data_IF_719467336847
#
_entry.id   IF_719467336847
#
_cell.length_a   1.000
_cell.length_b   1.000
_cell.length_c   1.000
_cell.angle_alpha   90.00
_cell.angle_beta   90.00
_cell.angle_gamma   90.00
#
_symmetry.space_group_name_H-M   'P 1'
#
loop_
_entity.id
_entity.type
_entity.pdbx_description
1 polymer ?
#
# COMPACT_ATOMS: atom_id res chain seq x y z
N UNK A 1 -24.75 -19.09 -2.63
CA UNK A 1 -23.58 -18.67 -3.06
C UNK A 1 -23.59 -17.57 -2.94
N UNK A 2 -22.26 -17.01 -2.30
CA UNK A 2 -21.87 -15.80 -1.40
C UNK A 2 -21.73 -14.66 -2.77
N UNK A 3 -22.11 -14.20 -2.96
CA UNK A 3 -21.98 -13.15 -4.17
C UNK A 3 -21.52 -11.56 -3.07
N UNK A 4 -20.34 -11.05 -3.07
CA UNK A 4 -19.63 -9.98 -3.01
C UNK A 4 -20.18 -8.65 -3.80
N UNK A 5 -20.83 -7.61 -3.08
CA UNK A 5 -21.87 -6.79 -3.45
C UNK A 5 -20.32 -5.65 -4.06
N UNK A 6 -19.62 -5.57 -3.32
CA UNK A 6 -17.74 -4.51 -3.29
C UNK A 6 -17.26 -5.28 -2.58
N UNK A 7 -15.77 -5.04 -3.14
CA UNK A 7 -14.48 -5.59 -2.25
C UNK A 7 -13.28 -3.47 -2.17
N UNK A 8 -13.70 -3.90 -0.56
CA UNK A 8 -12.60 -2.75 -0.84
C UNK A 8 -11.45 -2.79 -0.89
N UNK A 9 -10.44 -2.12 -1.47
CA UNK A 9 -8.88 -2.64 -1.74
C UNK A 9 -7.98 -1.09 -1.50
N UNK A 10 -7.59 -1.34 -0.30
CA UNK A 10 -6.56 0.25 0.11
C UNK A 10 -4.91 0.06 0.30
N UNK A 11 -4.20 0.62 0.06
CA UNK A 11 -2.91 0.69 0.02
C UNK A 11 -2.15 1.54 0.62
N UNK A 12 -1.70 1.01 1.59
CA UNK A 12 -0.88 1.77 3.06
C UNK A 12 0.26 1.88 2.79
N UNK A 13 0.95 2.63 3.17
CA UNK A 13 2.51 3.24 3.40
C UNK A 13 2.84 3.76 4.87
N UNK A 14 3.61 2.81 5.55
CA UNK A 14 3.93 3.63 6.93
C UNK A 14 5.52 3.65 7.02
N UNK A 15 6.17 4.42 7.00
CA UNK A 15 7.48 5.07 7.15
C UNK A 15 8.11 3.96 8.46
N UNK A 16 9.39 4.24 8.16
CA UNK A 16 9.95 3.28 8.85
C UNK A 16 10.12 4.01 10.17
N UNK A 17 10.32 5.11 10.54
CA UNK A 17 10.02 5.78 11.60
C UNK A 17 8.47 5.98 12.10
N UNK A 18 7.73 5.75 12.01
CA UNK A 18 6.15 5.78 12.13
C UNK A 18 5.73 4.44 12.52
N UNK A 19 4.23 4.65 13.44
CA UNK A 19 4.08 3.71 13.97
C UNK A 19 2.62 2.89 13.01
N UNK A 20 2.57 2.17 12.97
CA UNK A 20 1.04 1.42 12.51
C UNK A 20 0.09 2.48 13.49
N UNK A 21 -1.10 2.77 12.67
CA UNK A 21 -2.27 2.94 13.41
C UNK A 21 -3.23 1.79 13.24
N UNK A 22 -3.24 0.82 14.62
CA UNK A 22 -3.71 -0.10 14.19
C UNK A 22 -5.54 -0.17 13.82
N UNK A 23 -6.19 0.97 14.17
CA UNK A 23 -7.39 1.31 14.10
C UNK A 23 -7.72 1.31 12.89
N UNK A 24 -6.66 2.19 11.97
CA UNK A 24 -7.09 1.52 10.34
C UNK A 24 -8.01 0.40 10.10
N UNK A 25 -7.07 -1.10 10.53
CA UNK A 25 -8.13 -2.09 9.87
C UNK A 25 -9.43 -2.03 10.39
N UNK A 26 -9.55 -1.70 11.84
CA UNK A 26 -10.78 -1.81 12.46
C UNK A 26 -11.80 -0.49 11.38
N UNK A 27 -11.40 0.50 11.27
CA UNK A 27 -12.48 1.56 10.56
C UNK A 27 -12.44 1.03 9.29
N UNK A 28 -11.75 0.44 8.10
CA UNK A 28 -11.96 0.02 6.83
C UNK A 28 -12.59 -1.34 6.81
N UNK A 29 -12.98 -2.17 7.80
CA UNK A 29 -13.45 -3.27 7.86
C UNK A 29 -14.65 -2.93 8.34
N UNK A 30 -15.26 -2.01 9.29
CA UNK A 30 -16.68 -1.09 9.33
C UNK A 30 -16.97 -0.64 8.46
N UNK A 31 -16.05 0.10 6.84
CA UNK A 31 -16.78 0.69 6.21
C UNK A 31 -16.91 -0.86 4.98
N UNK A 32 -16.30 -1.90 4.80
CA UNK A 32 -16.21 -3.00 4.17
C UNK A 32 -15.88 -3.85 4.98
N UNK A 33 -16.25 -4.98 5.57
CA UNK A 33 -16.00 -6.19 5.74
C UNK A 33 -15.41 -7.42 4.51
N UNK A 34 -15.68 -6.84 3.61
CA UNK A 34 -14.90 -7.74 2.43
C UNK A 34 -13.49 -6.21 2.15
N UNK A 35 -12.99 -6.35 2.63
CA UNK A 35 -11.13 -5.44 2.91
C UNK A 35 -10.25 -5.95 2.95
N UNK A 36 -9.41 -5.47 1.59
CA UNK A 36 -7.95 -5.94 1.54
C UNK A 36 -7.12 -4.52 1.73
N UNK A 37 -6.21 -4.70 2.64
CA UNK A 37 -5.10 -4.10 2.96
C UNK A 37 -3.82 -4.29 2.65
N UNK A 38 -2.75 -3.54 1.26
CA UNK A 38 -1.88 -3.98 1.07
C UNK A 38 -0.89 -2.79 1.25
N UNK A 39 0.40 -3.22 0.95
CA UNK A 39 1.90 -2.27 1.08
C UNK A 39 2.76 -2.25 1.95
N UNK A 40 3.46 -1.24 2.19
CA UNK A 40 4.95 -1.38 2.97
C UNK A 40 4.64 -0.49 4.08
N UNK A 41 4.20 -1.57 5.21
CA UNK A 41 4.37 -1.20 6.77
C UNK A 41 5.53 -1.22 7.08
N UNK A 42 7.15 -1.31 6.66
CA UNK A 42 8.29 -1.62 7.58
C UNK A 42 7.93 -2.17 8.51
N UNK A 43 7.36 -3.53 8.56
CA UNK A 43 6.41 -4.63 9.74
C UNK A 43 7.76 -5.64 9.43
N UNK A 44 8.19 -5.84 10.31
CA UNK A 44 9.09 -7.51 10.44
C UNK A 44 8.81 -7.95 11.88
N UNK A 45 8.52 -9.46 11.11
CA UNK A 45 8.02 -10.49 12.51
C UNK A 45 9.22 -11.54 11.91
N UNK A 46 9.60 -12.13 12.78
CA UNK A 46 10.40 -13.18 13.05
C UNK A 46 9.83 -14.77 12.42
N UNK A 47 8.95 -14.86 12.77
CA UNK A 47 7.79 -16.05 12.57
C UNK A 47 7.69 -15.85 11.50
N UNK A 48 7.87 -14.84 10.74
CA UNK A 48 7.34 -14.80 9.24
C UNK A 48 9.32 -14.48 8.26
N UNK A 49 9.94 -15.20 8.67
CA UNK A 49 10.93 -15.58 7.91
C UNK A 49 12.13 -13.85 7.88
N UNK A 50 11.68 -13.31 8.76
CA UNK A 50 12.64 -11.80 9.31
C UNK A 50 13.97 -12.01 10.50
N UNK A 51 15.14 -11.19 10.44
CA UNK A 51 16.15 -12.07 11.23
C UNK A 51 15.08 -11.29 12.62
N UNK A 52 14.65 -10.33 12.63
CA UNK A 52 14.03 -9.94 13.76
C UNK A 52 12.34 -9.32 13.91
N UNK A 53 11.78 -9.26 14.93
CA UNK A 53 10.80 -8.71 14.80
C UNK A 53 10.87 -7.20 15.65
N UNK A 54 10.10 -6.09 14.88
CA UNK A 54 10.45 -4.58 14.99
C UNK A 54 9.65 -4.46 15.83
N UNK A 55 9.15 -3.10 16.25
CA UNK A 55 8.42 -2.47 16.98
C UNK A 55 6.94 -2.31 16.43
N UNK A 56 6.44 -2.16 15.10
CA UNK A 56 5.70 -2.19 13.67
C UNK A 56 4.95 -3.51 13.65
N UNK A 57 6.67 -4.80 13.51
CA UNK A 57 6.13 -5.71 13.42
C UNK A 57 5.10 -6.70 14.72
N UNK A 58 4.88 -6.16 15.68
CA UNK A 58 4.33 -6.63 17.16
C UNK A 58 2.91 -5.75 16.84
N UNK A 59 2.98 -4.51 16.56
CA UNK A 59 1.45 -4.16 16.32
C UNK A 59 0.97 -4.64 15.16
N UNK A 60 1.50 -5.13 14.32
CA UNK A 60 0.69 -6.25 13.10
C UNK A 60 0.60 -7.39 14.07
N UNK A 61 1.58 -7.61 14.36
CA UNK A 61 0.97 -9.30 15.08
C UNK A 61 0.02 -9.33 16.18
N UNK A 62 -0.16 -8.07 16.57
CA UNK A 62 -1.38 -7.74 17.47
C UNK A 62 -2.75 -7.89 17.08
N UNK A 63 -2.97 -7.56 15.54
CA UNK A 63 -3.73 -7.01 14.53
C UNK A 63 -4.10 -8.15 13.96
N UNK A 64 -3.26 -9.22 13.74
CA UNK A 64 -3.34 -10.97 13.12
C UNK A 64 -3.78 -11.57 14.14
N UNK A 65 -3.27 -11.15 15.50
CA UNK A 65 -4.33 -11.99 16.69
C UNK A 65 -5.72 -11.74 17.06
N UNK A 66 -5.87 -10.73 16.51
CA UNK A 66 -7.23 -10.30 16.81
C UNK A 66 -8.38 -10.46 15.91
N UNK A 67 -7.89 -11.47 14.87
CA UNK A 67 -8.60 -12.00 14.18
C UNK A 67 -9.41 -11.82 12.82
N UNK A 68 -9.30 -10.47 12.78
CA UNK A 68 -9.77 -9.21 12.22
C UNK A 68 -9.20 -9.72 10.83
N UNK A 69 -8.47 -9.61 10.46
CA UNK A 69 -7.54 -10.11 8.89
C UNK A 69 -6.33 -11.21 9.29
N UNK A 70 -6.34 -11.62 8.44
CA UNK A 70 -4.89 -12.31 8.02
C UNK A 70 -3.98 -12.03 6.87
N UNK A 71 -2.87 -12.75 7.21
CA UNK A 71 -1.53 -12.32 5.94
C UNK A 71 -1.99 -13.40 5.12
N UNK A 72 -1.75 -12.83 4.05
CA UNK A 72 -1.78 -13.72 2.78
C UNK A 72 -0.33 -13.64 2.01
N UNK A 73 0.58 -14.73 2.27
CA UNK A 73 1.87 -14.66 1.02
C UNK A 73 2.61 -16.01 0.76
N UNK A 74 3.53 -15.44 0.14
CA UNK A 74 4.48 -17.04 -0.59
C UNK A 74 5.70 -17.27 0.06
N UNK A 75 5.56 -16.65 1.69
CA UNK A 75 6.63 -16.95 2.52
C UNK A 75 8.08 -16.33 1.75
N UNK A 76 8.25 -15.85 0.67
CA UNK A 76 9.50 -14.90 0.25
C UNK A 76 9.40 -13.57 0.77
N UNK A 77 11.10 -12.74 0.60
CA UNK A 77 11.06 -11.53 0.95
C UNK A 77 10.76 -10.68 0.05
N UNK A 78 9.95 -9.89 0.80
CA UNK A 78 9.74 -8.83 -0.42
C UNK A 78 10.38 -7.66 -0.16
N UNK A 79 11.59 -7.49 -0.10
CA UNK A 79 12.23 -6.73 0.13
C UNK A 79 13.96 -7.00 0.55
N UNK A 80 14.77 -6.41 -0.70
CA UNK A 80 16.45 -6.91 -0.67
C UNK A 80 17.14 -5.88 -1.11
N UNK A 81 18.40 -5.86 -0.47
CA UNK A 81 19.61 -4.98 -0.13
C UNK A 81 20.51 -5.59 0.29
N UNK A 82 22.25 -5.78 -1.05
CA UNK A 82 22.91 -6.88 -0.20
C UNK A 82 22.53 -7.73 0.10
N UNK A 83 23.05 -8.33 1.49
CA UNK A 83 23.01 -9.52 2.02
C UNK A 83 21.66 -9.29 3.36
N UNK A 84 20.92 -8.23 2.76
CA UNK A 84 19.68 -8.18 3.73
C UNK A 84 18.49 -8.75 2.61
N UNK A 85 17.35 -9.10 3.56
CA UNK A 85 16.48 -9.89 2.78
C UNK A 85 15.29 -9.84 4.22
N UNK A 86 13.87 -8.91 3.81
CA UNK A 86 12.72 -8.63 4.98
C UNK A 86 11.57 -8.62 4.29
N UNK A 87 10.68 -9.44 4.91
CA UNK A 87 9.11 -9.18 4.49
C UNK A 87 8.95 -7.40 4.86
N UNK A 88 8.43 -6.74 4.29
CA UNK A 88 8.44 -5.39 4.66
C UNK A 88 6.93 -4.97 3.86
N UNK A 89 6.21 -5.84 2.68
CA UNK A 89 5.20 -5.44 1.88
C UNK A 89 4.60 -6.57 3.03
N UNK A 90 2.96 -5.95 2.43
CA UNK A 90 2.02 -7.03 3.20
C UNK A 90 0.47 -7.01 2.66
N UNK A 91 0.14 -8.72 2.50
CA UNK A 91 -1.28 -8.49 2.12
C UNK A 91 -2.13 -9.06 3.18
N UNK A 92 -3.30 -8.16 3.28
CA UNK A 92 -3.69 -8.54 4.85
C UNK A 92 -5.60 -8.52 4.06
N UNK A 93 -5.80 -9.60 4.41
CA UNK A 93 -7.24 -9.85 3.88
C UNK A 93 -8.50 -10.26 5.05
N UNK A 94 -9.46 -10.13 5.40
CA UNK A 94 -10.73 -9.99 5.34
C UNK A 94 -11.00 -11.55 5.77
N UNK A 95 -11.63 -12.27 6.78
CA UNK A 95 -12.16 -13.76 6.50
C UNK A 95 -13.01 -13.64 5.21
N UNK A 96 -14.14 -13.35 4.80
CA UNK A 96 -14.78 -13.04 4.10
C UNK A 96 -13.88 -13.59 2.59
N UNK A 97 -12.74 -13.04 2.32
CA UNK A 97 -12.45 -12.58 1.03
C UNK A 97 -10.85 -13.82 0.65
N UNK A 98 -10.55 -14.29 2.12
CA UNK A 98 -9.51 -15.38 2.71
C UNK A 98 -9.68 -16.57 1.23
N UNK A 99 -10.59 -17.09 1.10
CA UNK A 99 -11.01 -18.28 0.41
C UNK A 99 -10.83 -17.76 -1.37
N UNK A 100 -10.73 -16.67 -1.41
CA UNK A 100 -10.95 -15.83 -2.81
C UNK A 100 -9.68 -15.73 -3.55
N UNK A 101 -8.51 -15.12 -2.53
CA UNK A 101 -7.43 -14.73 -3.01
C UNK A 101 -6.67 -15.83 -2.89
N UNK A 102 -5.94 -15.91 -4.34
CA UNK A 102 -4.89 -16.95 -5.38
C UNK A 102 -3.94 -16.73 -5.39
N UNK A 103 -2.89 -16.90 -5.70
CA UNK A 103 -1.63 -17.28 -6.65
C UNK A 103 -0.70 -16.00 -6.08
N UNK A 104 -0.58 -16.38 -4.83
CA UNK A 104 0.04 -15.14 -4.27
C UNK A 104 1.75 -15.03 -4.72
N UNK A 105 2.25 -14.40 -5.00
CA UNK A 105 3.63 -14.76 -5.44
C UNK A 105 4.36 -13.22 -5.88
N UNK A 106 5.36 -13.21 -4.91
CA UNK A 106 6.82 -12.16 -4.51
C UNK A 106 7.71 -12.69 -6.22
N UNK A 107 8.05 -11.31 -7.09
CA UNK A 107 8.46 -11.54 -8.22
C UNK A 107 9.59 -10.97 -7.76
N UNK A 108 10.71 -12.01 -7.59
CA UNK A 108 12.19 -10.98 -7.47
C UNK A 108 12.87 -10.19 -8.60
N UNK A 109 12.61 -10.59 -9.79
CA UNK A 109 12.96 -10.53 -10.88
C UNK A 109 12.58 -9.27 -11.68
N UNK A 110 11.25 -8.92 -10.93
CA UNK A 110 10.43 -7.69 -11.68
C UNK A 110 10.87 -6.46 -10.78
N UNK A 111 11.11 -5.56 -11.37
CA UNK A 111 10.86 -4.21 -10.95
C UNK A 111 12.88 -4.09 -10.60
N UNK A 112 13.25 -3.80 -8.91
CA UNK A 112 13.89 -2.94 -8.70
C UNK A 112 15.13 -4.38 -8.08
N UNK A 113 16.07 -4.49 -8.85
CA UNK A 113 17.80 -5.57 -8.82
C UNK A 113 17.83 -5.63 -6.90
N UNK A 114 17.71 -4.18 -6.41
CA UNK A 114 17.56 -3.93 -4.98
C UNK A 114 16.84 -3.05 -4.58
N UNK A 115 15.78 -3.45 -3.52
CA UNK A 115 15.14 -2.68 -2.53
C UNK A 115 13.68 -3.74 -2.71
N UNK A 116 11.94 -3.02 -3.08
CA UNK A 116 11.19 -4.23 -2.97
C UNK A 116 11.01 -4.86 -3.96
N UNK A 117 10.16 -5.89 -4.01
CA UNK A 117 9.68 -7.14 -5.04
C UNK A 117 8.25 -6.98 -4.92
N UNK A 118 7.56 -6.29 -5.92
CA UNK A 118 6.41 -6.66 -6.99
C UNK A 118 5.55 -7.87 -5.81
N UNK A 119 4.89 -7.81 -5.30
CA UNK A 119 3.78 -9.03 -4.89
C UNK A 119 2.38 -8.75 -5.47
N UNK A 120 2.29 -10.09 -6.34
CA UNK A 120 0.90 -10.00 -6.86
C UNK A 120 -0.03 -11.27 -6.72
N UNK A 121 -1.23 -10.80 -6.45
CA UNK A 121 -2.55 -12.09 -5.92
C UNK A 121 -3.87 -12.21 -6.86
N UNK A 122 -4.20 -12.76 -7.45
CA UNK A 122 -5.82 -13.26 -8.06
C UNK A 122 -6.18 -12.89 -6.93
N UNK A 123 -7.72 -12.47 -7.29
CA UNK A 123 -9.53 -12.33 -6.94
C UNK A 123 -10.08 -13.22 -7.51
N UNK A 124 -10.40 -14.31 -7.22
CA UNK A 124 -11.51 -14.81 -8.21
C UNK A 124 -12.58 -14.36 -8.27
N UNK A 125 -12.92 -13.82 -9.11
CA UNK A 125 -14.52 -12.64 -9.11
C UNK A 125 -15.22 -14.00 -9.87
N UNK A 126 -16.25 -14.28 -9.96
CA UNK A 126 -17.21 -15.45 -10.73
C UNK A 126 -17.90 -14.21 -11.52
N UNK A 127 -16.94 -13.05 -12.08
CA UNK A 127 -17.84 -12.10 -13.09
C UNK A 127 -17.39 -12.32 -14.10
N UNK A 128 -17.88 -11.97 -14.77
CA UNK A 128 -18.06 -12.23 -16.39
C UNK A 128 -17.52 -10.97 -17.02
N UNK A 129 -15.95 -10.87 -17.37
CA UNK A 129 -15.49 -9.53 -18.32
C UNK A 129 -16.09 -8.93 -18.50
N UNK A 130 -16.78 -7.50 -18.03
CA UNK A 130 -17.70 -6.57 -18.75
C UNK A 130 -16.76 -6.15 -20.15
N UNK A 131 -17.38 -6.20 -20.85
CA UNK A 131 -16.86 -6.12 -22.54
C UNK A 131 -16.24 -5.18 -22.47
N UNK A 132 -14.83 -4.50 -22.51
CA UNK A 132 -13.88 -3.47 -22.47
C UNK A 132 -15.26 -2.02 -23.22
N UNK A 133 -15.52 -1.44 -22.20
CA UNK A 133 -16.10 0.10 -22.82
C UNK A 133 -15.22 0.86 -23.48
N UNK A 134 -15.30 0.89 -24.93
CA UNK A 134 -14.54 1.92 -25.67
C UNK A 134 -13.87 2.62 -24.98
N UNK A 135 -12.42 2.63 -24.82
CA UNK A 135 -11.32 3.39 -23.91
C UNK A 135 -11.83 4.89 -24.32
N UNK A 136 -12.28 5.67 -23.53
CA UNK A 136 -13.01 7.11 -23.96
C UNK A 136 -10.99 7.50 -24.44
N UNK A 137 -10.93 7.97 -25.82
CA UNK A 137 -9.74 8.35 -26.10
C UNK A 137 -9.51 9.49 -25.45
N UNK A 138 -8.60 9.54 -24.07
CA UNK A 138 -8.39 10.73 -23.75
C UNK A 138 -8.06 12.12 -24.66
N UNK A 139 -8.59 12.99 -24.69
CA UNK A 139 -8.78 14.17 -25.82
C UNK A 139 -8.04 15.19 -25.12
N UNK A 140 -6.64 14.84 -25.54
CA UNK A 140 -5.90 15.97 -25.00
C UNK A 140 -5.25 17.35 -26.14
N UNK A 141 -6.31 17.60 -27.09
CA UNK A 141 -6.06 18.16 -27.93
C UNK A 141 -7.02 19.45 -26.98
N UNK A 142 -8.20 18.87 -25.93
CA UNK A 142 -8.55 20.04 -25.41
C UNK A 142 -7.98 20.17 -23.91
N UNK A 143 -6.64 19.71 -24.03
CA UNK A 143 -6.15 19.97 -22.20
C UNK A 143 -5.49 21.05 -22.98
N UNK A 144 -6.06 22.56 -21.61
CA UNK A 144 -5.57 23.39 -21.57
C UNK A 144 -4.04 23.64 -20.54
N UNK A 145 -2.75 23.28 -21.75
CA UNK A 145 -1.30 22.75 -20.75
C UNK A 145 -1.30 23.86 -20.70
N UNK A 146 -1.07 24.96 -21.36
CA UNK A 146 -0.64 26.58 -20.95
C UNK A 146 -1.38 27.13 -19.66
N UNK A 147 -2.65 26.85 -19.78
CA UNK A 147 -3.46 27.29 -18.07
C UNK A 147 -2.93 26.26 -17.21
N UNK A 148 -2.62 24.81 -17.18
CA UNK A 148 -1.91 24.04 -16.15
C UNK A 148 -1.06 24.41 -15.64
N UNK A 149 0.37 24.58 -16.55
CA UNK A 149 1.83 25.14 -16.35
C UNK A 149 1.91 26.45 -15.95
N UNK A 150 0.88 27.20 -16.18
CA UNK A 150 0.95 28.83 -15.60
C UNK A 150 0.30 28.63 -14.19
N UNK A 151 -0.18 27.47 -13.62
CA UNK A 151 -1.28 27.62 -12.80
C UNK A 151 -0.06 26.76 -11.65
N UNK A 152 0.72 25.89 -12.23
CA UNK A 152 2.09 24.91 -11.79
C UNK A 152 3.09 26.05 -11.45
N UNK A 153 3.25 27.02 -11.59
CA UNK A 153 4.52 27.99 -11.69
C UNK A 153 4.22 28.73 -11.10
N UNK A 154 2.77 29.59 -11.20
CA UNK A 154 2.39 30.10 -9.60
C UNK A 154 2.36 29.99 -8.17
N UNK A 155 2.49 28.23 -8.12
CA UNK A 155 2.29 27.50 -7.20
C UNK A 155 3.61 27.44 -6.62
N UNK A 156 4.69 27.09 -7.37
CA UNK A 156 6.20 26.70 -6.94
C UNK A 156 6.71 28.00 -6.94
N UNK A 157 6.04 28.89 -7.07
CA UNK A 157 6.65 30.65 -6.34
C UNK A 157 6.21 31.10 -5.25
N UNK A 158 4.79 30.56 -5.27
CA UNK A 158 4.34 30.34 -3.39
C UNK A 158 5.04 29.95 -2.54
N UNK A 159 5.37 28.21 -3.07
CA UNK A 159 6.16 27.20 -2.31
C UNK A 159 7.57 28.02 -1.89
N UNK A 160 8.33 28.51 -2.77
CA UNK A 160 9.47 28.70 -2.50
C UNK A 160 9.82 30.02 -1.96
N UNK A 161 8.61 30.88 -1.63
CA UNK A 161 8.34 31.84 -1.02
C UNK A 161 8.21 31.58 0.58
N UNK A 162 7.13 30.64 0.73
CA UNK A 162 7.24 30.19 1.82
C UNK A 162 8.43 29.41 2.73
N UNK A 163 9.54 28.39 1.71
CA UNK A 163 10.68 27.97 2.35
C UNK A 163 11.50 29.17 3.04
N UNK A 164 11.61 30.79 2.13
CA UNK A 164 12.42 31.45 2.49
C UNK A 164 12.04 32.49 3.77
N UNK A 165 11.02 32.13 4.20
CA UNK A 165 10.51 32.71 5.24
C UNK A 165 11.27 32.11 6.62
N UNK A 166 11.39 30.52 6.08
CA UNK A 166 11.59 29.82 7.31
C UNK A 166 13.25 29.99 7.30
N UNK A 167 13.60 31.30 6.95
CA UNK A 167 15.44 31.69 7.48
C UNK A 167 15.88 31.20 9.18
N UNK A 168 16.96 30.76 9.24
CA UNK A 168 17.12 30.10 10.69
C UNK A 168 17.16 31.20 11.57
N UNK A 169 16.47 32.38 11.53
CA UNK A 169 16.67 33.63 12.47
C UNK A 169 15.59 33.37 13.10
N UNK A 170 14.11 32.75 13.25
CA UNK A 170 12.92 32.67 13.80
C UNK A 170 12.80 31.31 15.19
N UNK A 171 13.87 30.71 15.30
CA UNK A 171 14.11 29.72 16.18
C UNK A 171 14.84 30.41 17.50
N UNK A 172 14.80 31.57 18.13
CA UNK A 172 15.06 32.03 19.44
C UNK A 172 13.93 32.83 19.51
N UNK A 173 12.94 32.52 20.37
CA UNK A 173 11.67 32.53 21.07
C UNK A 173 11.27 31.81 22.16
#
# INVERSE_FOLDING_TARGET
MLSYKSILISSIYVAPTAKIDINIFQELYNINDNCIIVGDLNATLSEMGSKKTNARGKQLQELLNEGLAECVDDDSPTFEINDYEAKLDWILGSQPLLSFITNVETHPTIGTINGHKPLTFDITLEAEPKSTSPRLPLNFKEAKWTKFRSKLDKQLILWNYDLSLNSPLDIIR
#
